data_IF_931960418006
#
_entry.id   IF_931960418006
#
_cell.length_a   1.000
_cell.length_b   1.000
_cell.length_c   1.000
_cell.angle_alpha   90.00
_cell.angle_beta   90.00
_cell.angle_gamma   90.00
#
_symmetry.space_group_name_H-M   'P 1'
#
loop_
_entity.id
_entity.type
_entity.pdbx_description
1 polymer ?
#
# COMPACT_ATOMS: atom_id res chain seq x y z
N UNK A 1 -21.66 -20.08 29.95
CA UNK A 1 -22.12 -20.15 28.42
C UNK A 1 -21.39 -19.95 27.79
N UNK A 2 -21.56 -20.56 26.57
CA UNK A 2 -19.92 -19.97 25.45
C UNK A 2 -20.92 -19.27 24.29
N UNK A 3 -21.28 -18.23 23.67
CA UNK A 3 -21.80 -17.78 22.40
C UNK A 3 -20.57 -17.67 21.58
N UNK A 4 -20.75 -18.44 20.21
CA UNK A 4 -20.05 -17.78 18.94
C UNK A 4 -20.74 -17.73 18.10
N UNK A 5 -20.60 -16.42 17.54
CA UNK A 5 -21.18 -15.79 16.37
C UNK A 5 -20.30 -15.54 15.18
N UNK A 6 -20.92 -16.58 14.05
CA UNK A 6 -19.71 -16.91 13.67
C UNK A 6 -19.63 -15.55 12.16
N UNK A 7 -18.69 -15.05 11.36
CA UNK A 7 -18.85 -14.41 10.31
C UNK A 7 -17.43 -13.97 9.49
N UNK A 8 -17.85 -13.76 8.00
CA UNK A 8 -16.37 -13.29 7.14
C UNK A 8 -16.10 -12.42 6.99
N UNK A 9 -14.83 -12.43 6.76
CA UNK A 9 -14.21 -11.05 6.46
C UNK A 9 -14.10 -11.24 4.80
N UNK A 10 -13.91 -9.70 4.61
CA UNK A 10 -13.34 -9.46 2.85
C UNK A 10 -11.86 -9.72 2.69
N UNK A 11 -11.39 -10.43 1.61
CA UNK A 11 -10.16 -10.41 1.40
C UNK A 11 -9.90 -9.99 -0.32
N UNK A 12 -10.65 -8.55 -0.34
CA UNK A 12 -10.30 -7.75 -1.82
C UNK A 12 -9.07 -8.48 -2.43
N UNK A 13 -8.17 -8.23 -2.13
CA UNK A 13 -6.78 -8.70 -3.07
C UNK A 13 -6.69 -9.84 -3.47
N UNK A 14 -7.03 -10.43 -3.02
CA UNK A 14 -7.44 -12.03 -3.08
C UNK A 14 -8.49 -12.42 -4.08
N UNK A 15 -9.95 -11.49 -3.56
CA UNK A 15 -10.50 -11.83 -4.48
C UNK A 15 -10.93 -11.58 -5.73
N UNK A 16 -10.34 -10.12 -5.84
CA UNK A 16 -9.81 -9.39 -6.96
C UNK A 16 -9.03 -9.95 -7.66
N UNK A 17 -7.62 -10.39 -7.67
CA UNK A 17 -6.74 -11.49 -8.31
C UNK A 17 -7.73 -12.39 -8.96
N UNK A 18 -8.81 -13.22 -8.21
CA UNK A 18 -9.26 -14.26 -8.41
C UNK A 18 -10.28 -13.72 -9.81
N UNK A 19 -11.17 -13.08 -9.71
CA UNK A 19 -12.09 -12.07 -10.66
C UNK A 19 -11.15 -11.87 -11.94
N UNK A 20 -9.86 -10.93 -11.64
CA UNK A 20 -9.42 -10.69 -12.84
C UNK A 20 -8.71 -11.71 -13.42
N UNK A 21 -8.23 -12.62 -13.05
CA UNK A 21 -8.04 -14.76 -13.69
C UNK A 21 -8.81 -14.77 -14.30
N UNK A 22 -10.39 -14.77 -14.04
CA UNK A 22 -11.60 -15.23 -14.45
C UNK A 22 -12.03 -14.46 -15.47
N UNK A 23 -12.14 -12.63 -15.80
CA UNK A 23 -12.19 -12.42 -16.40
C UNK A 23 -11.12 -12.58 -17.84
N UNK A 24 -9.95 -12.43 -17.52
CA UNK A 24 -9.32 -13.24 -18.56
C UNK A 24 -8.77 -14.02 -19.23
N UNK A 25 -9.28 -15.25 -18.77
CA UNK A 25 -9.89 -16.75 -19.42
C UNK A 25 -11.36 -16.07 -20.33
N UNK A 26 -11.87 -15.18 -20.05
CA UNK A 26 -13.31 -14.86 -20.67
C UNK A 26 -12.91 -13.79 -22.01
N UNK A 27 -11.23 -13.46 -22.02
CA UNK A 27 -10.94 -12.81 -22.85
C UNK A 27 -11.15 -11.17 -23.02
N UNK A 28 -11.99 -10.70 -21.37
CA UNK A 28 -12.24 -9.63 -20.82
C UNK A 28 -11.15 -8.98 -20.08
N UNK A 29 -10.37 -7.85 -20.67
CA UNK A 29 -9.20 -6.94 -19.44
C UNK A 29 -9.97 -6.25 -18.43
N UNK A 30 -9.44 -6.11 -17.25
CA UNK A 30 -10.37 -5.10 -16.12
C UNK A 30 -9.54 -3.75 -16.86
N UNK A 31 -9.25 -3.35 -17.68
CA UNK A 31 -8.91 -2.15 -17.84
C UNK A 31 -10.12 -1.55 -18.90
N UNK A 32 -10.64 -2.82 -19.29
CA UNK A 32 -11.97 -1.99 -20.38
C UNK A 32 -13.20 -2.14 -19.48
N UNK A 33 -13.65 -2.41 -18.38
CA UNK A 33 -14.69 -2.22 -17.48
C UNK A 33 -14.04 -1.19 -16.64
N UNK A 34 -15.68 -0.71 -16.16
CA UNK A 34 -15.96 0.34 -15.42
C UNK A 34 -15.69 0.07 -13.91
N UNK A 35 -15.78 0.94 -13.27
CA UNK A 35 -16.17 0.51 -11.70
C UNK A 35 -17.10 -0.76 -11.54
N UNK A 36 -18.24 -0.07 -11.62
CA UNK A 36 -19.40 -0.97 -11.52
C UNK A 36 -19.27 -2.09 -12.03
N UNK A 37 -19.23 -2.55 -13.51
CA UNK A 37 -19.30 -3.25 -14.02
C UNK A 37 -18.19 -4.61 -13.26
N UNK A 38 -16.67 -3.68 -12.79
CA UNK A 38 -16.42 -4.75 -11.99
C UNK A 38 -16.37 -5.29 -10.75
N UNK A 39 -17.31 -4.13 -10.25
CA UNK A 39 -17.86 -4.40 -9.25
C UNK A 39 -18.99 -5.60 -8.82
N UNK A 40 -19.75 -5.93 -10.15
CA UNK A 40 -20.69 -6.66 -10.66
C UNK A 40 -20.69 -7.99 -10.77
N UNK A 41 -18.86 -8.22 -10.85
CA UNK A 41 -18.37 -9.56 -11.26
C UNK A 41 -17.71 -9.60 -10.04
N UNK A 42 -17.41 -8.97 -9.21
CA UNK A 42 -16.81 -9.42 -8.06
C UNK A 42 -17.55 -9.61 -6.92
N UNK A 43 -18.62 -9.27 -6.96
CA UNK A 43 -20.01 -9.23 -5.92
C UNK A 43 -20.48 -10.95 -6.73
N UNK A 44 -20.35 -11.36 -8.03
CA UNK A 44 -20.97 -12.90 -8.60
C UNK A 44 -20.26 -13.23 -7.92
N UNK A 45 -19.02 -13.26 -7.41
CA UNK A 45 -17.55 -14.05 -7.08
C UNK A 45 -18.20 -14.44 -5.64
N UNK A 46 -18.14 -13.23 -4.89
CA UNK A 46 -17.94 -13.62 -3.84
C UNK A 46 -19.50 -14.22 -3.26
N UNK A 47 -20.74 -13.92 -3.83
CA UNK A 47 -22.02 -14.83 -3.94
C UNK A 47 -22.10 -16.01 -3.78
N UNK A 48 -21.51 -16.63 -4.95
CA UNK A 48 -20.41 -18.01 -5.65
C UNK A 48 -20.00 -18.09 -4.27
N UNK A 49 -19.13 -17.83 -4.00
CA UNK A 49 -17.82 -18.56 -3.14
C UNK A 49 -17.90 -18.01 -1.80
N UNK A 50 -18.73 -16.99 -1.22
CA UNK A 50 -18.68 -16.64 0.05
C UNK A 50 -18.99 -17.80 0.99
N UNK A 51 -19.82 -17.97 0.66
CA UNK A 51 -20.46 -19.05 2.50
C UNK A 51 -19.62 -20.58 2.33
N UNK A 52 -18.63 -21.00 1.20
CA UNK A 52 -18.00 -22.03 0.93
C UNK A 52 -17.58 -22.52 2.25
N UNK A 53 -16.41 -21.64 2.86
CA UNK A 53 -16.12 -21.63 3.86
C UNK A 53 -17.01 -21.80 5.42
N UNK A 54 -18.49 -21.44 5.55
CA UNK A 54 -18.61 -21.65 6.70
C UNK A 54 -20.07 -23.05 5.62
N UNK A 55 -19.92 -23.85 5.30
CA UNK A 55 -20.61 -25.25 5.11
C UNK A 55 -19.77 -25.89 5.32
N UNK A 56 -18.17 -25.71 5.32
CA UNK A 56 -17.28 -26.59 5.45
C UNK A 56 -16.94 -26.85 7.13
N UNK A 57 -17.20 -25.29 7.42
CA UNK A 57 -16.97 -25.79 9.32
C UNK A 57 -18.16 -26.17 9.89
N UNK A 58 -19.62 -25.91 9.06
CA UNK A 58 -20.65 -26.86 9.75
C UNK A 58 -20.54 -28.40 9.26
N UNK A 59 -19.78 -28.73 8.55
CA UNK A 59 -19.22 -30.24 8.42
C UNK A 59 -18.25 -30.85 9.19
N UNK A 60 -17.24 -30.06 9.83
CA UNK A 60 -16.86 -30.49 10.65
C UNK A 60 -16.91 -29.90 12.23
N UNK A 61 -18.56 -30.17 12.27
CA UNK A 61 -19.02 -29.86 13.34
C UNK A 61 -19.22 -28.65 14.25
N UNK A 62 -18.22 -27.83 13.63
CA UNK A 62 -18.62 -26.29 14.83
C UNK A 62 -19.54 -25.91 15.25
N UNK A 63 -20.13 -25.33 16.18
CA UNK A 63 -21.00 -25.32 16.97
C UNK A 63 -20.79 -23.80 17.09
N UNK A 64 -21.82 -22.93 16.46
CA UNK A 64 -21.92 -21.84 16.09
C UNK A 64 -23.06 -21.25 16.28
N UNK A 65 -23.79 -20.25 16.39
CA UNK A 65 -25.09 -18.93 16.25
C UNK A 65 -24.94 -19.03 14.40
N UNK A 66 -25.24 -19.78 13.70
CA UNK A 66 -25.42 -20.28 12.20
C UNK A 66 -26.63 -18.87 11.41
N UNK A 67 -27.51 -18.81 12.46
CA UNK A 67 -28.72 -18.03 12.44
C UNK A 67 -28.01 -16.02 11.95
N UNK A 68 -26.88 -15.77 13.06
CA UNK A 68 -26.18 -14.21 12.76
C UNK A 68 -25.25 -14.27 12.29
N UNK A 69 -25.07 -15.15 11.45
CA UNK A 69 -23.97 -15.03 10.58
C UNK A 69 -23.99 -13.83 9.86
N UNK A 70 -22.38 -13.10 9.64
CA UNK A 70 -22.38 -11.93 8.97
C UNK A 70 -20.96 -11.94 8.26
N UNK A 71 -21.19 -10.82 7.42
CA UNK A 71 -20.16 -10.63 6.31
C UNK A 71 -19.59 -9.14 7.08
N UNK A 72 -18.47 -8.78 6.80
CA UNK A 72 -17.74 -7.53 7.03
C UNK A 72 -18.39 -6.38 6.32
N UNK A 73 -18.51 -6.54 5.00
CA UNK A 73 -19.11 -5.91 3.79
C UNK A 73 -20.49 -6.00 3.90
N UNK A 74 -21.42 -6.18 5.03
CA UNK A 74 -22.52 -6.11 4.42
C UNK A 74 -23.16 -5.20 4.80
N UNK A 75 -24.68 -4.32 4.33
CA UNK A 75 -25.35 -3.16 4.86
C UNK A 75 -24.82 -2.50 6.22
N UNK A 76 -25.54 -3.24 7.19
CA UNK A 76 -25.02 -2.83 8.63
C UNK A 76 -23.60 -2.44 9.01
N UNK A 77 -23.16 -3.47 8.89
CA UNK A 77 -21.52 -2.99 9.45
C UNK A 77 -20.85 -2.18 7.94
N UNK A 78 -21.54 -2.26 7.18
CA UNK A 78 -20.50 -1.09 5.93
C UNK A 78 -21.46 0.87 6.19
N UNK A 79 -22.14 0.60 6.93
CA UNK A 79 -22.96 1.80 7.88
C UNK A 79 -22.27 2.01 8.78
N UNK A 80 -22.37 0.92 10.13
CA UNK A 80 -20.91 1.28 10.76
C UNK A 80 -19.75 1.83 11.10
N UNK A 81 -19.05 1.26 9.96
CA UNK A 81 -17.94 1.89 9.55
C UNK A 81 -17.43 3.23 9.18
N UNK A 82 -18.64 3.36 8.32
CA UNK A 82 -18.70 5.08 7.94
C UNK A 82 -18.90 5.87 8.85
N UNK A 83 -19.55 5.33 9.83
CA UNK A 83 -20.28 6.54 11.22
C UNK A 83 -19.10 6.58 11.66
N UNK A 84 -18.05 5.08 11.96
CA UNK A 84 -16.71 5.43 12.97
C UNK A 84 -15.63 6.46 12.20
N UNK A 85 -15.51 6.05 11.00
CA UNK A 85 -14.73 6.94 10.63
C UNK A 85 -14.96 8.52 10.21
N UNK A 86 -16.10 8.98 10.08
CA UNK A 86 -16.98 10.18 10.36
C UNK A 86 -16.55 10.77 11.74
N UNK A 87 -16.76 9.39 12.99
CA UNK A 87 -17.09 10.22 14.20
C UNK A 87 -14.93 10.30 14.48
N UNK A 88 -14.36 9.75 14.01
CA UNK A 88 -12.62 9.73 14.06
C UNK A 88 -12.09 10.96 13.78
N UNK A 89 -12.64 11.12 12.69
CA UNK A 89 -12.10 12.23 11.69
C UNK A 89 -12.82 13.69 12.40
N UNK A 90 -13.85 13.92 12.69
CA UNK A 90 -14.70 14.61 13.57
C UNK A 90 -13.36 15.02 14.95
N UNK A 91 -12.97 13.98 15.46
CA UNK A 91 -12.39 14.31 16.58
C UNK A 91 -11.03 14.69 16.26
N UNK A 92 -10.45 14.69 14.97
CA UNK A 92 -9.60 14.63 14.55
C UNK A 92 -8.13 13.77 14.95
N UNK A 93 -8.35 12.69 15.06
CA UNK A 93 -7.65 11.15 14.99
C UNK A 93 -7.57 10.77 13.50
N UNK A 94 -8.15 11.32 12.38
CA UNK A 94 -7.77 11.50 10.97
C UNK A 94 -7.64 12.04 10.66
N UNK A 95 -6.72 12.07 9.23
CA UNK A 95 -6.59 13.51 8.59
C UNK A 95 -5.34 13.06 7.06
N UNK A 96 -5.91 13.48 6.49
CA UNK A 96 -5.73 13.27 4.83
C UNK A 96 -3.76 13.67 4.78
N UNK A 97 -3.04 12.65 4.71
CA UNK A 97 -1.62 13.32 4.25
C UNK A 97 -1.32 12.23 3.22
N UNK A 98 0.31 12.85 3.02
CA UNK A 98 1.00 11.93 2.09
C UNK A 98 1.99 11.31 2.68
N UNK A 99 1.89 10.02 2.59
CA UNK A 99 3.70 9.07 3.24
C UNK A 99 4.09 8.43 2.25
N UNK A 100 5.03 7.55 2.73
CA UNK A 100 5.83 6.46 1.33
C UNK A 100 4.99 5.46 1.89
N UNK A 101 4.78 4.45 0.84
CA UNK A 101 3.65 3.34 0.86
C UNK A 101 5.05 2.20 -0.05
N UNK A 102 5.19 1.31 0.23
CA UNK A 102 4.96 -0.27 -0.56
C UNK A 102 3.67 0.00 -1.73
N UNK A 103 4.29 -0.09 -2.88
CA UNK A 103 3.19 -0.06 -4.00
C UNK A 103 3.66 -0.83 -5.45
N UNK A 104 2.98 -1.75 -5.24
CA UNK A 104 2.48 -3.00 -6.61
C UNK A 104 1.90 -2.12 -7.79
N UNK A 105 2.98 -1.96 -8.60
CA UNK A 105 2.93 -1.19 -10.31
C UNK A 105 1.45 -1.88 -10.84
N UNK A 106 1.76 -3.47 -10.60
CA UNK A 106 0.88 -3.92 -11.49
C UNK A 106 -0.32 -4.19 -10.51
N UNK A 107 -0.30 -4.33 -9.87
CA UNK A 107 -1.38 -4.41 -9.03
C UNK A 107 -2.62 -3.34 -8.59
N UNK A 108 -1.64 -2.25 -8.94
CA UNK A 108 -1.93 -1.16 -8.79
C UNK A 108 -2.73 -0.48 -7.05
N UNK A 109 -1.80 -1.11 -6.42
CA UNK A 109 -2.63 -1.00 -4.49
C UNK A 109 -1.18 -0.89 -4.21
N UNK A 110 -1.34 -0.23 -3.00
CA UNK A 110 -0.64 -0.15 -1.42
C UNK A 110 -0.65 -1.74 -1.09
N UNK A 111 0.90 -2.13 -0.54
CA UNK A 111 0.86 -3.28 0.04
C UNK A 111 1.26 -3.01 1.70
N UNK A 112 0.70 -3.93 2.69
CA UNK A 112 1.71 -4.22 4.14
C UNK A 112 3.17 -4.53 3.82
N UNK A 113 3.53 -3.95 5.08
CA UNK A 113 4.88 -4.16 5.41
C UNK A 113 5.31 -5.78 5.39
N UNK A 114 4.29 -6.21 5.73
CA UNK A 114 4.25 -8.31 6.03
C UNK A 114 4.29 -8.78 4.31
N UNK A 115 3.18 -8.05 3.61
CA UNK A 115 3.33 -8.63 2.18
C UNK A 115 4.59 -8.74 1.31
N UNK A 116 5.23 -7.43 1.33
CA UNK A 116 6.72 -7.12 0.97
C UNK A 116 8.10 -8.37 1.34
N UNK A 117 8.26 -8.90 0.23
CA UNK A 117 8.99 -10.04 -0.29
C UNK A 117 10.42 -9.77 -0.19
N UNK A 118 11.79 -9.38 0.59
CA UNK A 118 12.93 -8.92 0.90
C UNK A 118 13.72 -10.45 0.08
N UNK A 119 14.24 -9.48 -1.26
CA UNK A 119 15.42 -10.10 -1.99
C UNK A 119 16.65 -9.88 -1.63
N UNK A 120 17.69 -10.71 -1.54
CA UNK A 120 19.37 -10.29 -1.45
C UNK A 120 19.50 -10.31 -3.08
N UNK A 121 19.81 -9.07 -3.58
CA UNK A 121 20.29 -9.03 -5.15
C UNK A 121 21.48 -8.14 -5.02
N UNK A 122 22.73 -8.49 -5.74
CA UNK A 122 24.16 -8.03 -6.34
C UNK A 122 23.45 -6.53 -6.84
N UNK A 123 23.99 -5.33 -6.53
CA UNK A 123 23.65 -4.23 -6.61
C UNK A 123 25.13 -3.53 -6.40
N UNK A 124 25.03 -2.04 -7.25
CA UNK A 124 26.23 -0.93 -7.32
C UNK A 124 25.47 -0.04 -6.28
N UNK A 125 26.65 0.95 -5.45
CA UNK A 125 26.40 1.93 -4.93
C UNK A 125 26.75 3.07 -5.91
N UNK A 126 26.19 4.16 -6.20
CA UNK A 126 26.57 5.32 -7.14
C UNK A 126 26.84 6.03 -6.26
N UNK A 127 27.82 7.00 -6.79
CA UNK A 127 28.48 8.16 -5.99
C UNK A 127 27.96 9.18 -6.95
N UNK A 128 27.18 10.40 -6.00
CA UNK A 128 27.19 11.23 -7.46
C UNK A 128 27.65 13.10 -6.86
N UNK A 129 28.28 13.77 -7.42
CA UNK A 129 28.26 14.58 -7.16
C UNK A 129 27.20 16.38 -7.55
N UNK A 130 26.58 16.68 -6.21
CA UNK A 130 25.69 17.91 -6.87
C UNK A 130 26.72 19.32 -6.75
N UNK A 131 26.74 19.79 -7.64
CA UNK A 131 27.17 21.50 -6.97
C UNK A 131 26.30 22.21 -6.44
N UNK A 132 27.13 22.77 -5.52
CA UNK A 132 26.12 23.95 -4.65
C UNK A 132 26.07 25.46 -5.50
N UNK A 133 24.56 25.48 -5.56
CA UNK A 133 24.33 26.79 -6.38
C UNK A 133 24.43 28.50 -5.63
N UNK A 134 25.37 29.21 -5.97
CA UNK A 134 26.74 30.13 -5.08
C UNK A 134 25.63 30.93 -3.76
N UNK A 135 24.34 30.88 -4.51
CA UNK A 135 23.43 31.80 -3.41
C UNK A 135 23.00 30.93 -2.20
N UNK A 136 22.91 29.86 -2.08
CA UNK A 136 21.82 28.80 -1.16
C UNK A 136 22.49 28.36 -0.03
N UNK A 137 24.12 28.88 0.00
CA UNK A 137 24.37 28.07 0.97
C UNK A 137 25.40 29.07 2.31
N UNK A 138 25.79 29.06 3.22
CA UNK A 138 26.91 29.71 4.03
C UNK A 138 27.44 29.22 4.15
N UNK A 139 29.23 29.60 4.11
CA UNK A 139 30.36 29.29 3.76
C UNK A 139 30.46 27.57 5.21
N UNK A 140 30.83 27.35 4.55
CA UNK A 140 31.63 25.37 4.92
C UNK A 140 32.14 25.74 5.77
N UNK A 141 32.07 25.11 7.08
CA UNK A 141 33.16 24.64 8.40
C UNK A 141 33.81 23.89 8.54
N UNK A 142 34.72 23.72 8.96
CA UNK A 142 35.74 22.52 8.71
C UNK A 142 34.85 21.37 9.80
N UNK A 143 35.07 20.36 9.15
CA UNK A 143 34.31 18.95 9.03
C UNK A 143 32.82 19.03 8.63
N UNK A 144 32.39 19.44 7.53
CA UNK A 144 31.05 19.86 6.78
C UNK A 144 31.26 18.55 5.79
N UNK A 145 30.01 18.20 5.02
CA UNK A 145 29.80 17.24 4.28
C UNK A 145 30.20 18.06 2.79
N UNK A 146 30.74 19.23 2.54
CA UNK A 146 30.55 19.60 1.38
C UNK A 146 32.02 19.89 1.04
N UNK A 147 32.37 19.27 -0.49
CA UNK A 147 33.93 18.99 -0.80
C UNK A 147 33.88 20.15 -1.87
N UNK A 148 35.33 20.50 -2.34
CA UNK A 148 35.65 21.46 -2.81
C UNK A 148 36.41 20.84 -4.06
N UNK A 149 35.92 20.95 -5.46
CA UNK A 149 37.08 20.89 -6.65
C UNK A 149 37.67 21.80 -7.68
N UNK A 150 37.85 21.78 -8.52
CA UNK A 150 38.00 22.56 -9.67
C UNK A 150 36.91 23.50 -10.06
N UNK A 151 35.60 22.84 -10.26
CA UNK A 151 34.20 22.70 -10.43
C UNK A 151 33.34 23.79 -9.27
N UNK A 152 33.96 23.50 -8.31
CA UNK A 152 33.44 24.54 -7.30
C UNK A 152 32.88 23.47 -6.07
N UNK A 153 31.87 23.91 -5.49
CA UNK A 153 31.93 23.41 -3.99
C UNK A 153 30.59 22.06 -4.36
N UNK A 154 31.09 20.99 -3.64
CA UNK A 154 29.54 20.36 -3.76
C UNK A 154 29.58 19.21 -2.48
N UNK A 155 28.55 18.57 -2.60
CA UNK A 155 28.23 17.22 -1.97
C UNK A 155 28.35 16.04 -2.48
N UNK A 156 28.35 15.00 -1.83
CA UNK A 156 28.44 13.77 -2.70
C UNK A 156 27.16 12.90 -1.77
N UNK A 157 26.47 12.45 -2.81
CA UNK A 157 25.17 11.20 -2.49
C UNK A 157 25.71 10.07 -3.06
N UNK A 158 25.26 8.83 -2.18
CA UNK A 158 25.31 7.57 -2.98
C UNK A 158 23.68 6.95 -3.19
N UNK A 159 23.82 6.40 -4.00
CA UNK A 159 22.53 5.86 -4.54
C UNK A 159 22.58 4.16 -5.18
N UNK A 160 21.91 3.30 -5.09
CA UNK A 160 21.62 2.08 -5.61
C UNK A 160 20.57 2.22 -6.71
N UNK A 161 20.00 3.06 -7.14
CA UNK A 161 19.16 3.78 -8.51
C UNK A 161 19.37 5.05 -8.95
N UNK A 162 20.50 5.08 -10.13
CA UNK A 162 20.98 6.17 -10.77
C UNK A 162 20.17 6.76 -11.39
N UNK A 163 18.62 6.37 -12.56
CA UNK A 163 17.57 6.53 -12.59
C UNK A 163 16.96 7.54 -11.96
N UNK A 164 16.79 7.35 -10.55
CA UNK A 164 15.83 8.55 -10.09
C UNK A 164 16.46 10.43 -10.10
N UNK A 165 17.72 10.38 -10.32
CA UNK A 165 18.70 11.51 -10.39
C UNK A 165 17.86 12.59 -11.34
N UNK A 166 17.03 12.05 -12.22
CA UNK A 166 16.51 12.70 -13.06
C UNK A 166 15.11 13.80 -12.51
N UNK A 167 14.76 13.09 -11.79
CA UNK A 167 13.42 13.57 -10.54
C UNK A 167 14.30 14.67 -9.33
N UNK A 168 15.60 14.61 -9.33
CA UNK A 168 16.13 15.39 -8.32
C UNK A 168 15.73 17.20 -8.36
N UNK A 169 15.40 17.69 -7.68
CA UNK A 169 14.96 19.01 -7.66
C UNK A 169 16.06 19.88 -6.74
N UNK A 170 16.46 19.17 -5.28
CA UNK A 170 17.43 20.04 -4.31
C UNK A 170 17.85 18.05 -3.37
N UNK A 171 19.17 19.05 -2.66
CA UNK A 171 19.29 18.00 -1.43
C UNK A 171 19.05 18.44 -0.36
N UNK A 172 18.60 17.96 0.82
CA UNK A 172 18.25 18.15 2.31
C UNK A 172 19.59 17.08 3.01
N UNK A 173 19.70 18.05 3.97
CA UNK A 173 21.11 17.44 5.14
C UNK A 173 20.56 17.42 6.28
N UNK A 174 20.66 16.65 6.94
CA UNK A 174 19.97 16.41 8.80
C UNK A 174 21.12 17.14 9.58
N UNK A 175 21.19 18.53 9.86
CA UNK A 175 22.38 19.56 10.41
C UNK A 175 23.06 18.82 11.41
N UNK A 176 22.66 17.94 12.23
CA UNK A 176 22.79 17.00 13.24
C UNK A 176 23.28 15.67 12.99
N UNK A 177 23.41 15.24 11.61
CA UNK A 177 23.85 14.13 11.51
C UNK A 177 25.41 14.14 11.69
N UNK A 178 25.91 13.15 12.09
CA UNK A 178 26.99 13.05 12.86
C UNK A 178 28.54 12.77 11.64
#
# INVERSE_FOLDING_TARGET
DTLWVPGTDHASIATEAKVVNKLAQEGIKKSDLTRDQFLEHAWEWTHKHGGIILEQLKKLGASCDWDRTAFTMDETRSKSVIKVFCDLYEKGLIYRGVRMVNWDPQALTALSDEEVIYKEENSKLFYLKYYVVEDSVAPAKEGEIIHEDAKGRYAVVATTRPETIMGDTAMCINPNDP
#
